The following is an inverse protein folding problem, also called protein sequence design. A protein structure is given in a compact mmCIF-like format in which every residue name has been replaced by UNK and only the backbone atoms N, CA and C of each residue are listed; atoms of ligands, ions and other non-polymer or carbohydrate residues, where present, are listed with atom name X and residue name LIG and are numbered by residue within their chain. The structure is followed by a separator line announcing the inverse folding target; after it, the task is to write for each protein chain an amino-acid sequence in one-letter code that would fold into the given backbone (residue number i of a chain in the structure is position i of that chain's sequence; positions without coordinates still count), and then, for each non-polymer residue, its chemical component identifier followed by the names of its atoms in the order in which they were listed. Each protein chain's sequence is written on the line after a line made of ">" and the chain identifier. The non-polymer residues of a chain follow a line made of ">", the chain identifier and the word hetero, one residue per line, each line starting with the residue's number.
data_IF_075189659270
#
_entry.id   IF_075189659270
#
_cell.length_a   1.000
_cell.length_b   1.000
_cell.length_c   1.000
_cell.angle_alpha   90.00
_cell.angle_beta   90.00
_cell.angle_gamma   90.00
#
_symmetry.space_group_name_H-M   'P 1'
#
loop_
_entity.id
_entity.type
_entity.pdbx_description
1 polymer ?
#
# COMPACT_ATOMS: atom_id res chain seq x y z
N UNK A 1 9.71 3.28 -20.00
CA UNK A 1 8.33 3.52 -18.83
C UNK A 1 8.07 2.05 -18.69
N UNK A 2 8.21 1.72 -16.85
CA UNK A 2 7.43 0.74 -16.43
C UNK A 2 6.68 1.38 -15.44
N UNK A 3 5.67 0.33 -15.40
CA UNK A 3 4.58 0.39 -14.40
C UNK A 3 4.47 -0.79 -13.37
N UNK A 4 4.71 -0.83 -12.52
CA UNK A 4 4.31 -2.24 -11.03
C UNK A 4 3.10 -1.80 -10.37
N UNK A 5 1.96 -2.49 -10.47
CA UNK A 5 1.18 -2.04 -9.82
C UNK A 5 1.47 -3.68 -7.94
N UNK A 6 1.95 -2.68 -6.92
CA UNK A 6 2.69 -3.47 -6.08
C UNK A 6 1.54 -3.75 -5.20
N UNK A 7 0.03 -2.96 -5.00
CA UNK A 7 -1.05 -3.11 -4.12
C UNK A 7 -1.63 -2.48 -4.94
N UNK A 8 -3.43 -3.02 -4.37
CA UNK A 8 -4.73 -3.25 -5.47
C UNK A 8 -5.70 -3.74 -4.51
N UNK A 9 -7.00 -3.59 -4.64
CA UNK A 9 -8.34 -4.24 -4.20
C UNK A 9 -8.43 -5.30 -5.05
N UNK A 10 -8.06 -5.76 -5.92
CA UNK A 10 -8.16 -6.81 -6.99
C UNK A 10 -6.78 -7.71 -6.58
N UNK A 11 -5.18 -6.79 -5.70
CA UNK A 11 -4.69 -7.70 -5.39
C UNK A 11 -4.64 -8.50 -3.89
N UNK A 12 -6.03 -7.74 -3.10
CA UNK A 12 -6.24 -8.26 -1.61
C UNK A 12 -5.73 -7.33 -0.62
N UNK A 13 -5.45 -6.03 -0.59
CA UNK A 13 -5.44 -5.17 -0.04
C UNK A 13 -6.46 -4.16 -0.28
N UNK A 14 -6.49 -3.02 0.66
CA UNK A 14 -7.11 -1.87 0.02
C UNK A 14 -6.01 0.04 -0.51
N UNK A 15 -6.99 0.48 -1.22
CA UNK A 15 -5.81 1.29 -1.99
C UNK A 15 -5.41 1.23 -3.23
N UNK A 16 -4.43 1.90 -3.55
CA UNK A 16 -3.79 1.71 -4.73
C UNK A 16 -2.32 1.95 -4.18
N UNK A 17 -1.24 1.06 -4.51
CA UNK A 17 0.50 1.81 -4.35
C UNK A 17 1.02 0.83 -6.01
N UNK A 18 1.57 2.11 -6.51
CA UNK A 18 2.11 1.34 -7.94
C UNK A 18 3.53 2.30 -7.75
N UNK A 19 4.74 1.20 -8.34
CA UNK A 19 6.05 2.14 -9.09
C UNK A 19 5.84 2.21 -10.19
N UNK A 20 6.23 3.58 -10.65
CA UNK A 20 6.49 4.26 -11.97
C UNK A 20 8.01 4.36 -12.27
N UNK A 21 8.74 3.72 -13.50
CA UNK A 21 10.13 4.10 -13.46
C UNK A 21 10.01 4.52 -15.14
N UNK A 22 11.03 5.97 -14.99
CA UNK A 22 11.19 6.49 -15.82
C UNK A 22 12.48 6.91 -16.53
N UNK A 23 13.35 6.52 -17.16
CA UNK A 23 14.49 6.82 -17.06
C UNK A 23 15.54 6.65 -16.17
N UNK A 24 15.89 7.51 -15.39
CA UNK A 24 16.75 7.81 -14.21
C UNK A 24 15.64 7.89 -12.81
N UNK A 25 14.61 7.74 -13.34
CA UNK A 25 13.46 8.17 -12.13
C UNK A 25 12.61 7.14 -11.69
N UNK A 26 12.57 6.97 -10.32
CA UNK A 26 11.53 5.59 -10.04
C UNK A 26 10.52 6.66 -9.12
N UNK A 27 9.26 6.56 -9.20
CA UNK A 27 8.25 7.36 -8.27
C UNK A 27 7.42 6.53 -7.48
N UNK A 28 7.60 6.48 -6.46
CA UNK A 28 6.45 5.27 -5.61
C UNK A 28 4.95 6.14 -5.60
N UNK A 29 4.20 5.82 -5.69
CA UNK A 29 2.85 6.35 -5.81
C UNK A 29 1.80 5.48 -5.03
N UNK A 30 1.44 6.48 -3.76
CA UNK A 30 0.75 6.09 -2.68
C UNK A 30 1.02 4.87 -1.69
N UNK A 31 2.59 4.86 -1.16
CA UNK A 31 3.04 3.94 -0.68
C UNK A 31 2.36 3.55 0.51
N UNK A 32 0.94 3.49 0.97
CA UNK A 32 -0.03 2.93 2.00
C UNK A 32 -0.63 1.61 1.18
N UNK A 33 -0.80 1.27 2.60
CA UNK A 33 -1.93 0.09 1.98
C UNK A 33 -2.78 0.05 3.46
N UNK A 34 -4.27 -0.64 3.41
CA UNK A 34 -5.22 -1.03 4.48
C UNK A 34 -5.52 -2.63 4.13
N UNK A 35 -6.08 -3.15 5.14
CA UNK A 35 -7.00 -4.75 5.28
C UNK A 35 -8.52 -4.19 5.35
N UNK A 36 -8.76 -3.10 5.75
CA UNK A 36 -10.38 -2.60 5.91
C UNK A 36 -10.74 -3.71 7.14
N UNK A 37 -10.83 -3.82 8.24
CA UNK A 37 -11.76 -4.15 9.69
C UNK A 37 -13.16 -3.46 8.92
N UNK A 38 -13.48 -2.60 9.04
CA UNK A 38 -14.97 -2.15 8.71
C UNK A 38 -16.13 -3.09 7.60
N UNK A 39 -15.24 -3.95 7.23
CA UNK A 39 -16.25 -4.73 6.06
C UNK A 39 -17.31 -5.63 6.77
N UNK A 40 -18.44 -5.04 7.14
CA UNK A 40 -19.66 -6.28 7.78
C UNK A 40 -18.98 -6.38 8.82
N UNK A 41 -18.18 -5.43 9.87
CA UNK A 41 -17.63 -5.89 11.16
C UNK A 41 -17.31 -7.55 11.04
N UNK A 42 -16.97 -7.67 9.86
CA UNK A 42 -15.38 -8.80 9.72
C UNK A 42 -14.01 -8.22 9.73
N UNK A 43 -13.05 -9.50 10.88
CA UNK A 43 -12.23 -9.27 10.69
C UNK A 43 -11.59 -9.57 9.02
N UNK A 44 -10.17 -9.43 8.51
CA UNK A 44 -9.57 -9.79 7.16
C UNK A 44 -9.22 -11.08 7.55
N UNK A 45 -9.34 -11.37 6.40
CA UNK A 45 -9.23 -13.28 6.68
C UNK A 45 -7.89 -13.02 6.62
N UNK A 46 -7.26 -14.28 7.47
CA UNK A 46 -5.90 -14.73 7.53
C UNK A 46 -4.76 -14.77 6.45
N UNK A 47 -5.36 -15.29 4.90
CA UNK A 47 -4.92 -14.84 3.55
C UNK A 47 -4.99 -13.16 3.63
N UNK A 48 -5.42 -12.13 3.37
CA UNK A 48 -5.88 -11.42 3.39
C UNK A 48 -4.44 -11.03 3.90
N UNK A 49 -4.37 -10.98 5.42
CA UNK A 49 -3.57 -10.63 6.09
C UNK A 49 -1.86 -10.67 5.94
N UNK A 50 -1.94 -12.18 5.51
CA UNK A 50 -0.31 -12.08 4.49
C UNK A 50 -0.19 -11.65 3.89
N UNK A 51 -0.98 -11.46 2.41
CA UNK A 51 -0.90 -10.60 1.59
C UNK A 51 -0.39 -8.92 1.49
N UNK A 52 -1.51 -8.37 2.99
CA UNK A 52 -1.27 -7.17 3.03
C UNK A 52 0.41 -7.00 3.82
N UNK A 53 1.00 -8.07 4.34
CA UNK A 53 2.23 -8.25 5.05
C UNK A 53 3.31 -8.38 3.34
N UNK A 54 3.05 -9.26 2.94
CA UNK A 54 3.18 -9.03 1.60
C UNK A 54 4.04 -8.02 0.42
N UNK A 55 2.80 -7.05 0.51
CA UNK A 55 2.10 -5.65 -0.71
C UNK A 55 3.11 -4.88 0.76
N UNK A 56 3.27 -5.01 1.64
CA UNK A 56 3.81 -4.02 2.62
C UNK A 56 5.53 -4.02 2.52
N UNK A 57 5.75 -5.22 2.69
CA UNK A 57 7.45 -5.72 1.85
C UNK A 57 7.75 -5.19 0.45
N UNK A 58 6.81 -5.28 -0.36
CA UNK A 58 7.10 -4.96 -1.91
C UNK A 58 6.86 -3.49 -1.59
N UNK A 59 6.35 -2.17 -0.89
CA UNK A 59 6.28 -0.87 -0.94
C UNK A 59 7.50 -0.59 -0.41
N UNK A 60 7.83 -0.91 0.96
CA UNK A 60 9.31 -0.81 1.46
C UNK A 60 9.90 -1.07 0.69
N UNK A 61 10.49 -2.02 -0.43
CA UNK A 61 11.22 -2.58 -0.90
C UNK A 61 11.68 -1.42 -1.90
N UNK A 62 10.32 -1.09 -3.01
CA UNK A 62 10.06 -0.14 -4.02
C UNK A 62 10.73 1.35 -3.26
N UNK A 63 10.65 1.79 -2.43
CA UNK A 63 10.68 2.88 -1.49
C UNK A 63 12.41 3.33 -1.50
N UNK A 64 13.52 1.88 -0.97
CA UNK A 64 14.88 2.10 -0.76
C UNK A 64 15.56 2.81 -1.90
N UNK A 65 14.53 2.23 -2.69
CA UNK A 65 15.62 2.47 -4.53
C UNK A 65 14.35 4.17 -5.20
N UNK A 66 13.34 4.22 -4.29
CA UNK A 66 12.42 5.83 -5.15
C UNK A 66 13.68 6.62 -5.13
N UNK A 67 13.13 7.63 -5.85
CA UNK A 67 13.39 9.12 -6.40
C UNK A 67 12.70 10.02 -5.84
N UNK A 68 11.08 9.25 -6.24
CA UNK A 68 10.02 10.24 -5.54
C UNK A 68 9.13 9.17 -4.60
N UNK A 69 8.50 9.96 -3.82
CA UNK A 69 7.30 9.35 -2.94
C UNK A 69 6.07 10.13 -3.08
N UNK A 70 4.94 9.87 -3.58
CA UNK A 70 4.05 10.76 -4.32
C UNK A 70 2.72 10.16 -3.34
N UNK A 71 2.00 11.05 -2.84
CA UNK A 71 0.70 10.71 -1.74
C UNK A 71 -0.06 11.85 -2.64
N UNK A 72 -1.30 10.72 -3.19
CA UNK A 72 -2.11 11.57 -3.97
C UNK A 72 -3.24 12.51 -2.60
N UNK A 73 -3.68 11.88 -1.70
CA UNK A 73 -4.34 12.35 -0.35
C UNK A 73 -4.26 11.96 0.72
N UNK A 74 -4.38 12.13 1.63
CA UNK A 74 -4.72 11.60 3.05
C UNK A 74 -5.17 10.55 3.55
N UNK A 75 -5.53 9.51 2.59
CA UNK A 75 -6.18 8.46 4.03
C UNK A 75 -5.03 7.57 4.26
N UNK A 76 -5.05 6.85 5.25
CA UNK A 76 -4.27 5.84 5.79
C UNK A 76 -3.99 4.67 4.83
N UNK A 77 -4.47 4.14 4.14
CA UNK A 77 -4.27 3.40 2.97
C UNK A 77 -3.64 3.80 1.36
N UNK A 78 -3.35 5.22 1.47
CA UNK A 78 -2.35 6.06 0.62
C UNK A 78 -1.04 6.23 1.11
N UNK A 79 -1.15 6.34 2.34
CA UNK A 79 0.48 7.05 3.06
C UNK A 79 1.04 6.47 4.38
N UNK A 80 1.94 5.85 4.08
CA UNK A 80 2.85 4.97 5.24
C UNK A 80 3.01 5.58 6.29
N UNK A 81 2.04 5.54 7.23
CA UNK A 81 2.32 6.08 8.85
C UNK A 81 3.20 5.00 9.89
N UNK A 82 4.00 5.21 10.69
CA UNK A 82 4.73 4.90 11.38
C UNK A 82 4.22 3.57 12.40
N UNK A 83 3.01 4.08 12.79
CA UNK A 83 2.37 3.32 13.31
C UNK A 83 0.71 3.04 12.75
N UNK A 84 0.46 2.76 10.99
CA UNK A 84 -0.52 2.71 10.61
C UNK A 84 -1.31 1.79 11.11
N UNK A 85 -2.65 2.23 11.91
CA UNK A 85 -3.78 1.06 11.78
C UNK A 85 -3.95 0.50 10.28
N UNK A 86 -3.59 -0.60 9.59
CA UNK A 86 -3.59 -1.39 8.35
C UNK A 86 -5.00 -1.76 8.40
N UNK A 87 -5.21 -2.15 9.87
CA UNK A 87 -6.71 -2.84 10.24
C UNK A 87 -8.17 -1.43 9.65
N UNK A 88 -7.82 -0.25 9.67
CA UNK A 88 -7.93 0.57 10.16
C UNK A 88 -9.75 0.23 11.53
N UNK A 89 -9.20 -0.03 12.62
CA UNK A 89 -9.81 0.05 13.77
C UNK A 89 -9.95 1.41 13.97
N UNK A 90 -10.92 1.68 14.79
CA UNK A 90 -11.27 2.92 15.56
C UNK A 90 -9.89 2.87 16.66
N UNK A 91 -9.38 4.12 16.66
CA UNK A 91 -8.27 4.08 17.63
C UNK A 91 -9.26 4.64 18.81
#
# INVERSE_FOLDING_TARGET
>A
MNIEIIGAESLGVRGLSCAVEVKDRKSVIDPGLALGYHRYRLLPNPAQVAIGEQVRRKILTALRDATDAVMSHFHDDHVPLPKANTYQLKA
#
